data_IF_288908860581
#
_entry.id   IF_288908860581
#
_cell.length_a   1.000
_cell.length_b   1.000
_cell.length_c   1.000
_cell.angle_alpha   90.00
_cell.angle_beta   90.00
_cell.angle_gamma   90.00
#
_symmetry.space_group_name_H-M   'P 1'
#
loop_
_entity.id
_entity.type
_entity.pdbx_description
1 polymer ?
#
# COMPACT_ATOMS: atom_id res chain seq x y z
N UNK A 1 15.40 -3.45 1.56
CA UNK A 1 14.93 -3.51 0.43
C UNK A 1 14.57 -1.67 0.18
N UNK A 2 14.77 -1.10 -0.53
CA UNK A 2 13.91 0.04 -0.57
C UNK A 2 12.68 0.02 -1.69
N UNK A 3 11.08 -0.14 -1.09
CA UNK A 3 9.96 0.05 -1.75
C UNK A 3 10.29 0.78 -2.72
N UNK A 4 9.34 0.15 -3.59
CA UNK A 4 9.35 1.00 -5.27
C UNK A 4 8.17 1.34 -5.64
N UNK A 5 7.64 2.25 -6.04
CA UNK A 5 6.09 2.08 -6.86
C UNK A 5 5.79 1.42 -8.03
N UNK A 6 6.73 0.59 -8.42
CA UNK A 6 6.39 -0.35 -9.54
C UNK A 6 5.77 -2.18 -8.66
N UNK A 7 6.27 -1.68 -7.66
CA UNK A 7 5.84 -3.28 -6.56
C UNK A 7 4.67 -3.16 -6.16
N UNK A 8 3.96 -2.58 -5.99
CA UNK A 8 2.77 -1.77 -5.90
C UNK A 8 1.54 -1.08 -6.75
N UNK A 9 1.75 -1.19 -7.82
CA UNK A 9 0.71 -1.14 -9.21
C UNK A 9 -0.49 -2.36 -9.40
N UNK A 10 -1.50 -1.70 -9.44
CA UNK A 10 -2.46 -2.86 -9.18
C UNK A 10 -2.80 -3.33 -8.16
N UNK A 11 -2.38 -3.26 -7.23
CA UNK A 11 -2.79 -3.94 -5.64
C UNK A 11 -3.16 -2.79 -4.35
N UNK A 12 -3.89 -2.88 -4.05
CA UNK A 12 -4.06 -2.90 -2.57
C UNK A 12 -3.11 -2.92 -1.55
N UNK A 13 -1.86 -3.01 -1.89
CA UNK A 13 -0.88 -2.94 -0.68
C UNK A 13 -0.20 -1.37 -0.60
N UNK A 14 -0.12 -1.20 0.41
CA UNK A 14 0.92 -0.09 0.97
C UNK A 14 2.25 -0.95 1.90
N UNK A 15 3.22 -0.47 1.42
CA UNK A 15 5.07 -1.02 1.60
C UNK A 15 5.16 0.09 2.29
N UNK A 16 5.67 0.13 3.55
CA UNK A 16 6.35 0.78 4.26
C UNK A 16 7.64 0.21 4.46
N UNK A 17 8.77 1.01 4.32
CA UNK A 17 10.25 1.13 4.95
C UNK A 17 10.74 2.29 5.89
N UNK A 18 11.65 1.71 6.67
CA UNK A 18 12.60 2.83 7.58
C UNK A 18 13.88 2.74 7.52
N UNK A 19 14.55 3.78 7.50
CA UNK A 19 15.59 4.03 7.22
C UNK A 19 16.26 4.72 8.78
N UNK A 20 17.23 4.78 9.12
CA UNK A 20 18.26 5.80 9.87
C UNK A 20 19.49 5.86 9.52
N UNK A 21 19.48 6.95 8.78
CA UNK A 21 21.10 7.28 8.27
C UNK A 21 22.16 7.52 9.43
N UNK A 22 23.24 6.92 9.08
CA UNK A 22 24.14 7.05 10.49
C UNK A 22 24.04 7.58 11.42
N UNK A 23 23.50 6.78 12.53
CA UNK A 23 23.54 6.87 13.82
C UNK A 23 22.19 8.27 13.91
N UNK A 24 22.01 9.03 13.16
CA UNK A 24 21.01 9.93 12.91
C UNK A 24 20.03 10.39 13.88
N UNK A 25 19.44 11.25 14.44
CA UNK A 25 18.27 11.48 15.52
C UNK A 25 17.19 11.61 14.25
N UNK A 26 17.45 11.47 12.86
CA UNK A 26 16.02 11.24 11.76
C UNK A 26 16.10 9.56 11.68
N UNK A 27 14.92 9.60 11.39
CA UNK A 27 14.03 8.58 10.83
C UNK A 27 13.24 9.02 9.54
N UNK A 28 13.44 8.11 8.38
CA UNK A 28 13.24 8.06 7.30
C UNK A 28 12.42 7.41 6.74
N UNK A 29 11.03 7.67 7.44
CA UNK A 29 9.27 6.63 6.52
C UNK A 29 9.15 6.69 5.43
N UNK A 30 9.12 5.37 4.33
CA UNK A 30 8.75 5.59 2.96
C UNK A 30 7.51 4.87 2.78
N UNK A 31 6.58 5.45 2.68
CA UNK A 31 5.22 4.29 2.28
C UNK A 31 5.29 4.55 0.77
N UNK A 32 4.87 3.71 0.13
CA UNK A 32 4.44 3.33 -1.48
C UNK A 32 3.42 2.59 -1.58
N UNK A 33 2.39 3.08 -2.02
CA UNK A 33 0.91 2.42 -2.35
C UNK A 33 0.89 2.93 -4.45
N UNK A 34 -0.23 2.39 -4.98
CA UNK A 34 -0.88 2.33 -6.15
C UNK A 34 -1.86 3.46 -5.46
N UNK A 35 -1.38 5.03 -6.42
CA UNK A 35 -2.08 6.29 -6.39
C UNK A 35 -3.90 5.75 -6.64
N UNK A 36 -4.28 4.98 -7.35
CA UNK A 36 -5.36 4.51 -8.07
C UNK A 36 -6.11 3.56 -7.32
N UNK A 37 -5.32 2.99 -6.85
CA UNK A 37 -6.06 1.54 -6.43
C UNK A 37 -5.81 2.01 -4.76
N UNK A 38 -4.81 1.99 -3.82
CA UNK A 38 -4.70 1.76 -2.25
C UNK A 38 -5.18 3.45 -2.40
N UNK A 39 -4.71 4.26 -2.94
CA UNK A 39 -4.90 5.69 -2.90
C UNK A 39 -6.18 6.57 -2.96
N UNK A 40 -7.37 5.41 -3.80
CA UNK A 40 -8.39 5.86 -4.10
C UNK A 40 -9.69 4.93 -4.48
N UNK A 41 -9.07 3.92 -5.00
CA UNK A 41 -10.72 3.07 -5.63
C UNK A 41 -10.77 1.91 -4.56
N UNK A 42 -9.62 1.35 -4.60
CA UNK A 42 -9.67 0.29 -3.71
C UNK A 42 -9.81 0.59 -2.24
N UNK A 43 -9.10 1.32 -1.97
CA UNK A 43 -9.52 2.56 -0.46
C UNK A 43 -11.16 2.46 0.34
N UNK A 44 -11.54 2.67 -1.24
CA UNK A 44 -13.36 2.97 -0.77
C UNK A 44 -13.62 2.22 -0.75
N UNK A 45 -13.32 0.52 -1.41
CA UNK A 45 -14.04 -0.49 -1.31
C UNK A 45 -13.57 -1.48 -0.30
N UNK A 46 -12.17 -1.07 0.08
CA UNK A 46 -12.18 -1.55 1.17
C UNK A 46 -12.56 -0.69 2.68
N UNK A 47 -13.02 0.27 2.71
CA UNK A 47 -14.18 1.25 3.36
C UNK A 47 -15.79 0.72 3.42
N UNK A 48 -16.05 0.25 1.95
CA UNK A 48 -17.52 -0.58 1.89
C UNK A 48 -17.41 -1.62 2.60
N UNK A 49 -16.18 -2.46 2.45
CA UNK A 49 -16.43 -3.98 2.92
C UNK A 49 -16.31 -3.68 4.36
N UNK A 50 -15.57 -2.71 5.29
CA UNK A 50 -16.05 -2.71 6.31
C UNK A 50 -17.17 -2.24 6.73
N UNK A 51 -17.69 -1.40 6.00
CA UNK A 51 -18.90 -0.36 6.29
C UNK A 51 -20.86 -1.63 6.21
N UNK A 52 -20.28 -2.45 5.36
CA UNK A 52 -20.72 -3.45 5.50
C UNK A 52 -20.76 -5.34 5.72
N UNK A 53 -19.95 -5.47 6.76
CA UNK A 53 -19.34 -5.96 7.39
C UNK A 53 -19.03 -7.16 6.66
N UNK A 54 -18.58 -6.77 5.71
CA UNK A 54 -17.68 -8.21 5.04
C UNK A 54 -16.53 -8.21 5.33
N UNK A 55 -15.66 -9.28 4.55
CA UNK A 55 -14.40 -8.95 4.31
C UNK A 55 -13.61 -8.04 4.42
N UNK A 56 -12.71 -7.26 4.72
CA UNK A 56 -12.15 -6.05 4.24
C UNK A 56 -11.60 -6.70 3.03
N UNK A 57 -10.44 -7.60 2.78
CA UNK A 57 -9.78 -7.92 1.43
C UNK A 57 -10.59 -8.53 0.16
N UNK A 58 -12.33 -8.44 0.96
CA UNK A 58 -13.05 -9.00 -0.47
C UNK A 58 -12.64 -7.84 -1.30
N UNK A 59 -12.39 -8.62 -2.96
CA UNK A 59 -12.43 -7.92 -4.38
C UNK A 59 -11.10 -7.52 -4.23
N UNK A 60 -9.94 -6.84 -3.26
CA UNK A 60 -9.00 -6.83 -3.06
C UNK A 60 -7.20 -7.30 -3.35
N UNK A 61 -7.44 -8.45 -3.41
CA UNK A 61 -6.14 -9.49 -3.44
C UNK A 61 -5.53 -9.51 -4.72
N UNK A 62 -5.72 -8.54 -5.64
CA UNK A 62 -4.94 -8.74 -6.93
C UNK A 62 -3.77 -8.43 -6.19
N UNK A 63 -2.67 -8.86 -7.03
CA UNK A 63 -0.98 -8.88 -6.78
C UNK A 63 -1.09 -7.87 -7.79
N UNK A 64 0.59 -7.39 -7.44
CA UNK A 64 0.94 -6.13 -7.90
C UNK A 64 1.41 -6.57 -9.93
N UNK A 65 1.32 -5.88 -10.46
CA UNK A 65 1.60 -6.26 -11.21
C UNK A 65 3.69 -5.71 -12.05
N UNK A 66 4.09 -7.18 -12.25
CA UNK A 66 5.39 -6.32 -12.74
C UNK A 66 5.59 -6.99 -14.48
N UNK A 67 6.63 -6.45 -14.91
CA UNK A 67 7.00 -6.50 -16.35
C UNK A 67 8.13 -8.15 -15.89
#
# INVERSE_FOLDING_TARGET
SHPETRTVKGSNMCRIAIHQPQDSDTIVVLSVIDNLVKGAAGQAVQNMNIAFNLDEKAGLNSVSLMP
#
